data_IF_809187210844
#
_entry.id   IF_809187210844
#
_cell.length_a   1.000
_cell.length_b   1.000
_cell.length_c   1.000
_cell.angle_alpha   90.00
_cell.angle_beta   90.00
_cell.angle_gamma   90.00
#
_symmetry.space_group_name_H-M   'P 1'
#
loop_
_entity.id
_entity.type
_entity.pdbx_description
1 polymer ?
#
# COMPACT_ATOMS: atom_id res chain seq x y z
N UNK A 1 -10.95 -7.57 -11.43
CA UNK A 1 -10.07 -7.31 -10.56
C UNK A 1 -10.84 -8.49 -9.17
N UNK A 2 -10.34 -9.22 -9.32
CA UNK A 2 -11.00 -10.24 -7.82
C UNK A 2 -10.67 -9.53 -6.71
N UNK A 3 -11.68 -9.91 -5.80
CA UNK A 3 -11.37 -9.84 -4.33
C UNK A 3 -10.17 -9.64 -3.76
N UNK A 4 -9.74 -11.04 -3.94
CA UNK A 4 -7.72 -11.83 -3.65
C UNK A 4 -6.98 -11.11 -4.14
N UNK A 5 -7.14 -10.59 -5.47
CA UNK A 5 -6.04 -9.86 -6.04
C UNK A 5 -5.79 -8.33 -5.34
N UNK A 6 -7.03 -8.20 -5.01
CA UNK A 6 -7.02 -6.50 -4.15
C UNK A 6 -6.63 -6.73 -2.77
N UNK A 7 -7.07 -8.15 -2.18
CA UNK A 7 -6.20 -7.72 -0.77
C UNK A 7 -4.83 -8.56 -0.58
N UNK A 8 -4.52 -9.26 -1.83
CA UNK A 8 -3.08 -9.66 -2.08
C UNK A 8 -2.38 -8.33 -2.71
N UNK A 9 -2.77 -7.80 -3.38
CA UNK A 9 -2.15 -6.55 -3.85
C UNK A 9 -2.56 -5.26 -2.83
N UNK A 10 -2.70 -4.98 -2.09
CA UNK A 10 -2.91 -3.96 -0.79
C UNK A 10 -2.39 -4.55 0.52
N UNK A 11 -1.86 -5.77 0.91
CA UNK A 11 -1.01 -6.14 1.43
C UNK A 11 0.75 -6.08 1.22
N UNK A 12 0.97 -6.65 -0.56
CA UNK A 12 1.91 -6.06 -0.90
C UNK A 12 2.74 -4.52 -1.11
N UNK A 13 1.66 -4.02 -1.67
CA UNK A 13 1.57 -2.50 -1.95
C UNK A 13 1.70 -1.69 -0.02
N UNK A 14 1.56 -1.87 0.34
CA UNK A 14 1.59 -1.27 2.09
C UNK A 14 2.98 -1.95 2.14
N UNK A 15 3.75 -3.23 2.57
CA UNK A 15 4.49 -3.90 2.56
C UNK A 15 4.56 -3.94 4.29
N UNK A 16 3.99 -5.03 4.93
CA UNK A 16 4.16 -4.84 6.30
C UNK A 16 5.30 -4.78 6.60
N UNK A 17 6.49 -5.46 6.38
CA UNK A 17 8.12 -5.39 6.91
C UNK A 17 8.65 -4.12 6.41
N UNK A 18 8.37 -3.41 5.50
CA UNK A 18 8.71 -2.19 5.32
C UNK A 18 7.96 -0.96 6.49
N UNK A 19 6.90 -1.09 6.41
CA UNK A 19 6.10 -0.43 7.78
C UNK A 19 6.66 -0.48 8.75
N UNK A 20 7.26 -1.89 9.06
CA UNK A 20 7.74 -2.27 10.68
C UNK A 20 8.70 -1.87 10.89
N UNK A 21 9.72 -2.03 9.79
CA UNK A 21 11.01 -1.26 9.96
C UNK A 21 11.10 0.21 10.26
N UNK A 22 10.35 0.76 9.58
CA UNK A 22 9.80 2.37 9.39
C UNK A 22 9.62 2.98 10.88
N UNK A 23 8.85 2.32 11.62
CA UNK A 23 8.20 2.23 12.56
C UNK A 23 9.26 2.86 13.99
N UNK A 24 8.98 3.87 14.84
CA UNK A 24 9.82 4.48 15.91
C UNK A 24 10.19 3.59 16.84
N UNK A 25 11.63 3.45 17.35
CA UNK A 25 11.56 2.55 18.36
C UNK A 25 10.68 2.76 19.84
N UNK A 26 10.85 3.80 19.98
CA UNK A 26 10.37 4.73 21.22
C UNK A 26 8.70 4.25 21.49
N UNK A 27 7.99 4.06 20.90
CA UNK A 27 6.37 3.94 20.58
C UNK A 27 5.98 3.21 19.27
N UNK A 28 6.23 2.41 18.70
CA UNK A 28 6.09 1.82 17.51
C UNK A 28 4.44 1.05 17.42
N UNK A 29 3.78 0.78 18.41
CA UNK A 29 2.43 0.17 18.25
C UNK A 29 1.25 1.81 18.61
N UNK A 30 1.88 2.83 19.03
CA UNK A 30 1.02 3.89 18.84
C UNK A 30 1.33 5.07 17.19
N UNK A 31 2.57 4.56 16.71
CA UNK A 31 2.72 5.18 15.63
C UNK A 31 1.96 4.39 14.56
N UNK A 32 2.06 3.06 14.49
CA UNK A 32 1.43 2.42 13.26
C UNK A 32 0.28 2.17 13.65
N UNK A 33 -0.49 2.45 14.77
CA UNK A 33 -1.55 2.67 15.46
C UNK A 33 -2.56 3.89 14.30
N UNK A 34 -1.76 4.99 14.43
CA UNK A 34 -1.84 6.32 13.97
C UNK A 34 -1.58 6.05 12.34
N UNK A 35 -0.70 5.43 11.62
CA UNK A 35 -0.41 5.17 10.44
C UNK A 35 -1.40 4.98 9.76
N UNK A 36 -1.93 3.43 10.50
CA UNK A 36 -3.63 2.53 9.72
C UNK A 36 -4.08 3.58 9.91
N UNK A 37 -4.74 3.91 10.63
CA UNK A 37 -5.86 4.89 10.66
C UNK A 37 -5.88 6.20 9.12
N UNK A 38 -4.63 6.94 9.40
CA UNK A 38 -4.40 7.20 8.58
C UNK A 38 -4.55 6.96 6.78
N UNK A 39 -4.02 6.06 6.66
CA UNK A 39 -3.44 4.95 5.64
C UNK A 39 -5.19 4.79 5.16
N UNK A 40 -6.08 4.23 6.45
CA UNK A 40 -7.21 4.42 6.02
C UNK A 40 -8.01 4.79 5.58
N UNK A 41 -7.92 6.39 6.22
CA UNK A 41 -8.60 7.42 6.00
C UNK A 41 -8.35 7.59 4.01
N UNK A 42 -7.13 7.39 3.96
CA UNK A 42 -6.74 7.95 2.97
C UNK A 42 -7.02 7.21 1.79
N UNK A 43 -7.50 5.94 1.95
CA UNK A 43 -7.49 4.43 0.85
C UNK A 43 -9.16 5.02 0.86
N UNK A 44 -9.25 5.35 1.55
CA UNK A 44 -10.89 5.80 1.68
C UNK A 44 -11.63 7.34 0.57
N UNK A 45 -10.59 8.22 1.20
CA UNK A 45 -10.78 9.15 -0.04
C UNK A 45 -10.51 8.98 -1.17
N UNK A 46 -9.02 8.33 -1.50
CA UNK A 46 -8.65 7.71 -3.22
C UNK A 46 -9.79 7.31 -3.67
N UNK A 47 -10.69 6.18 -2.46
CA UNK A 47 -11.79 5.39 -3.39
C UNK A 47 -13.01 5.90 -3.44
N UNK A 48 -13.22 6.76 -2.63
CA UNK A 48 -14.59 8.02 -3.36
C UNK A 48 -14.55 8.81 -4.48
N UNK A 49 -13.26 9.29 -4.58
CA UNK A 49 -12.78 10.14 -5.59
C UNK A 49 -12.29 9.35 -6.60
N UNK A 50 -12.30 7.95 -6.86
CA UNK A 50 -11.77 6.98 -7.92
C UNK A 50 -12.77 7.28 -9.75
N UNK A 51 -14.00 7.68 -9.50
CA UNK A 51 -14.99 7.37 -10.40
C UNK A 51 -14.55 9.03 -11.23
N UNK A 52 -14.44 9.91 -10.27
CA UNK A 52 -14.83 11.56 -10.88
C UNK A 52 -13.13 11.52 -11.15
N UNK A 53 -11.78 11.04 -10.93
CA UNK A 53 -10.84 11.29 -11.03
C UNK A 53 -10.74 10.45 -12.70
N UNK A 54 -11.04 9.22 -12.54
CA UNK A 54 -10.80 8.38 -13.34
C UNK A 54 -11.88 9.61 -14.89
N UNK A 55 -13.09 9.57 -14.85
CA UNK A 55 -13.85 10.46 -15.66
C UNK A 55 -12.87 11.44 -15.52
N UNK A 56 -12.82 12.69 -15.18
CA UNK A 56 -11.85 13.89 -15.13
C UNK A 56 -10.77 13.74 -16.22
N UNK A 57 -9.79 12.69 -16.55
CA UNK A 57 -8.57 12.46 -17.05
C UNK A 57 -8.95 11.55 -18.55
N UNK A 58 -9.97 10.99 -18.48
CA UNK A 58 -10.43 9.89 -19.67
C UNK A 58 -9.93 8.32 -19.47
N UNK A 59 -9.64 8.21 -18.52
CA UNK A 59 -8.67 6.57 -18.33
C UNK A 59 -10.19 5.61 -17.64
N UNK A 60 -10.12 4.94 -18.23
CA UNK A 60 -10.74 3.68 -18.03
C UNK A 60 -10.60 2.63 -16.70
N UNK A 61 -11.07 1.89 -16.06
CA UNK A 61 -10.75 1.21 -14.64
C UNK A 61 -9.79 -0.16 -14.92
N UNK A 62 -10.04 -0.46 -16.41
CA UNK A 62 -8.77 -1.15 -16.80
C UNK A 62 -7.41 -0.65 -17.28
N UNK A 63 -7.39 0.44 -17.57
CA UNK A 63 -6.02 1.04 -17.57
C UNK A 63 -5.61 1.69 -16.37
N UNK A 64 -6.65 2.36 -15.35
CA UNK A 64 -6.19 2.47 -13.64
C UNK A 64 -5.61 0.95 -13.38
N UNK A 65 -5.92 0.06 -13.51
CA UNK A 65 -5.69 -1.20 -13.19
C UNK A 65 -4.17 -1.68 -13.46
N UNK A 66 -3.18 -1.12 -14.74
CA UNK A 66 -2.17 -0.91 -15.48
C UNK A 66 -1.44 -0.16 -14.53
N UNK A 67 -1.74 0.73 -14.34
CA UNK A 67 -0.97 1.89 -14.13
C UNK A 67 -0.61 1.36 -12.45
N UNK A 68 -1.83 1.16 -11.99
CA UNK A 68 -1.50 0.63 -10.40
C UNK A 68 -0.15 -0.77 -10.23
N UNK A 69 -0.43 -1.45 -11.33
CA UNK A 69 -0.02 -2.65 -11.42
C UNK A 69 1.60 -1.79 -11.58
N UNK A 70 2.34 -1.04 -12.40
CA UNK A 70 3.49 -0.58 -12.54
C UNK A 70 4.00 0.49 -11.41
N UNK A 71 3.31 1.17 -10.89
CA UNK A 71 3.48 2.18 -9.53
C UNK A 71 3.57 1.14 -8.59
N UNK A 72 2.95 -0.50 -8.41
CA UNK A 72 3.32 -1.02 -7.53
C UNK A 72 4.41 -2.33 -7.64
N UNK A 73 4.54 -2.23 -8.91
CA UNK A 73 6.15 -2.70 -9.55
C UNK A 73 7.46 -2.21 -9.05
N UNK A 74 7.36 -0.73 -9.36
CA UNK A 74 8.05 0.34 -9.34
C UNK A 74 8.48 0.29 -7.62
N UNK A 75 7.96 0.68 -7.19
CA UNK A 75 7.81 -0.13 -5.48
C UNK A 75 8.28 -1.00 -4.86
N UNK A 76 7.93 -2.12 -5.54
CA UNK A 76 8.62 -3.37 -5.36
C UNK A 76 10.45 -3.47 -5.40
N UNK A 77 10.60 -3.41 -6.61
CA UNK A 77 12.08 -2.94 -7.34
C UNK A 77 12.51 -1.99 -6.48
N UNK A 78 11.96 -0.94 -5.82
CA UNK A 78 12.67 -0.11 -4.64
C UNK A 78 13.04 -0.35 -3.60
N UNK A 79 11.91 -1.19 -2.70
CA UNK A 79 12.14 -2.20 -1.48
C UNK A 79 13.03 -3.41 -1.82
N UNK A 80 13.33 -3.97 -3.30
CA UNK A 80 14.42 -4.98 -3.31
C UNK A 80 15.69 -4.35 -3.55
N UNK A 81 16.29 -3.09 -4.04
CA UNK A 81 17.40 -2.46 -4.00
C UNK A 81 18.11 -1.57 -3.31
N UNK A 82 17.23 -0.38 -2.73
CA UNK A 82 17.19 0.44 -2.16
C UNK A 82 16.80 0.24 -0.37
N UNK A 83 18.11 0.34 0.03
CA UNK A 83 18.04 0.28 1.77
C UNK A 83 16.86 1.35 2.31
N UNK A 84 15.97 1.35 3.23
CA UNK A 84 15.27 2.89 3.75
C UNK A 84 16.70 3.42 4.58
N UNK A 85 17.01 4.85 3.44
CA UNK A 85 17.53 5.86 4.51
C UNK A 85 16.76 5.98 5.96
N UNK A 86 17.30 6.22 6.87
CA UNK A 86 16.50 6.71 8.15
C UNK A 86 15.78 8.30 7.82
N UNK A 87 14.55 8.06 7.19
CA UNK A 87 13.62 9.31 7.35
C UNK A 87 12.96 9.74 8.78
N UNK A 88 13.91 11.51 8.33
CA UNK A 88 13.93 12.72 9.74
C UNK A 88 12.51 12.29 10.11
N UNK A 89 11.97 11.06 11.36
CA UNK A 89 11.02 10.77 12.34
C UNK A 89 10.17 12.21 12.73
N UNK A 90 8.98 12.63 12.68
CA UNK A 90 8.57 13.47 13.81
C UNK A 90 8.24 13.08 15.47
N UNK A 91 8.45 13.72 16.02
CA UNK A 91 8.22 12.91 17.44
C UNK A 91 6.82 12.88 18.29
N UNK A 92 6.93 11.79 18.53
CA UNK A 92 5.70 11.61 19.32
C UNK A 92 4.94 10.82 18.19
N UNK A 93 3.53 10.80 18.68
CA UNK A 93 2.21 10.24 17.69
C UNK A 93 2.22 10.89 15.95
N UNK A 94 2.95 11.40 15.76
CA UNK A 94 3.15 12.92 14.55
C UNK A 94 3.98 12.06 13.80
N UNK A 95 5.08 10.66 14.25
CA UNK A 95 6.04 9.84 13.50
C UNK A 95 4.89 8.84 12.99
N UNK A 96 3.66 8.81 13.53
CA UNK A 96 2.70 7.84 12.43
C UNK A 96 1.88 8.00 11.13
N UNK A 97 2.16 9.13 11.46
CA UNK A 97 1.86 10.49 10.03
C UNK A 97 2.68 10.65 9.18
N UNK A 98 3.94 11.19 9.71
CA UNK A 98 4.99 11.24 8.72
C UNK A 98 6.67 10.41 9.32
N UNK A 99 7.15 9.72 8.98
CA UNK A 99 7.13 9.33 7.40
C UNK A 99 5.96 8.21 7.25
N UNK A 100 5.46 7.54 8.63
CA UNK A 100 5.19 5.83 8.76
C UNK A 100 4.07 6.09 7.77
N UNK A 101 2.68 6.66 7.61
CA UNK A 101 1.84 6.98 7.05
C UNK A 101 1.84 7.42 5.54
N UNK A 102 2.70 8.33 5.22
CA UNK A 102 3.16 9.29 4.38
C UNK A 102 4.36 9.36 4.06
N UNK A 103 5.61 8.93 3.30
CA UNK A 103 5.23 8.02 2.33
C UNK A 103 5.26 6.70 2.51
N UNK A 104 5.53 5.86 3.59
CA UNK A 104 6.12 4.76 3.40
C UNK A 104 4.78 3.96 3.15
N UNK A 105 3.67 3.63 4.24
CA UNK A 105 2.40 3.16 3.61
C UNK A 105 1.81 3.57 2.78
N UNK A 106 1.66 4.63 2.32
CA UNK A 106 0.48 5.41 1.69
C UNK A 106 1.51 5.81 0.41
N UNK A 107 2.35 4.72 -0.38
CA UNK A 107 3.12 4.75 -1.62
C UNK A 107 1.96 4.99 -2.40
N UNK A 108 2.51 5.59 -3.73
CA UNK A 108 2.00 5.98 -4.84
C UNK A 108 0.88 4.56 -6.01
N UNK A 109 1.95 3.28 -5.30
CA UNK A 109 1.29 2.31 -5.66
C UNK A 109 -0.17 1.47 -4.91
N UNK A 110 -0.08 1.83 -3.75
CA UNK A 110 -1.39 1.75 -2.72
C UNK A 110 -2.23 2.46 -2.83
N UNK A 111 -2.15 3.98 -3.47
CA UNK A 111 -3.20 5.26 -4.16
C UNK A 111 -3.75 4.91 -5.25
N UNK A 112 -2.86 4.29 -6.77
CA UNK A 112 -3.73 3.90 -7.43
C UNK A 112 -4.14 3.09 -7.55
N UNK A 113 -3.73 1.71 -6.86
CA UNK A 113 -4.30 0.71 -6.68
C UNK A 113 -5.98 0.75 -5.94
N UNK A 114 -6.01 2.03 -4.45
CA UNK A 114 -6.94 1.97 -3.96
C UNK A 114 -8.27 2.83 -5.03
N UNK A 115 -7.08 3.55 -6.04
CA UNK A 115 -8.47 3.97 -7.53
C UNK A 115 -8.70 3.03 -8.30
N UNK A 116 -8.28 2.13 -8.73
CA UNK A 116 -8.19 1.12 -9.47
C UNK A 116 -9.35 0.09 -8.92
N UNK A 117 -9.33 -0.35 -7.76
CA UNK A 117 -9.73 -0.85 -6.68
C UNK A 117 -11.34 -0.71 -6.46
N UNK A 118 -11.32 0.54 -6.21
CA UNK A 118 -12.77 1.01 -5.22
C UNK A 118 -13.54 1.41 -7.25
N UNK A 119 -12.88 1.58 -8.02
CA UNK A 119 -13.82 1.79 -9.49
C UNK A 119 -14.04 0.34 -10.04
N UNK A 120 -13.93 -0.63 -9.59
CA UNK A 120 -14.14 -2.05 -10.00
C UNK A 120 -15.11 -2.83 -9.21
N UNK A 121 -14.83 -2.58 -7.79
CA UNK A 121 -15.70 -3.32 -6.61
C UNK A 121 -15.93 -2.48 -5.58
N UNK A 122 -16.36 -1.47 -5.54
CA UNK A 122 -16.96 -0.09 -4.47
C UNK A 122 -15.63 -0.25 -3.30
N UNK A 123 -16.04 1.02 -3.05
CA UNK A 123 -14.93 1.68 -1.52
C UNK A 123 -15.03 0.08 -0.50
N UNK A 124 -16.42 0.15 -0.16
CA UNK A 124 -16.60 -1.27 1.03
C UNK A 124 -15.48 -2.36 0.67
N UNK A 125 -15.46 -3.34 -0.87
CA UNK A 125 -14.31 -3.96 -0.91
C UNK A 125 -13.35 -3.54 -0.56
N UNK A 126 -13.11 -2.62 -1.17
CA UNK A 126 -11.57 -1.86 -0.85
C UNK A 126 -11.26 -1.59 0.12
N UNK A 127 -11.83 -1.07 1.43
CA UNK A 127 -11.36 -1.35 2.64
C UNK A 127 -11.48 -2.16 3.25
N UNK A 128 -12.46 -3.34 3.30
CA UNK A 128 -12.02 -4.52 3.73
C UNK A 128 -11.10 -5.54 3.32
N UNK A 129 -10.40 -4.57 1.93
CA UNK A 129 -9.32 -5.69 1.83
C UNK A 129 -7.85 -4.82 1.99
N UNK A 130 -8.02 -3.83 2.67
CA UNK A 130 -6.95 -3.03 3.26
C UNK A 130 -6.38 -3.23 4.65
N UNK A 131 -7.86 -3.77 5.21
CA UNK A 131 -7.42 -4.55 6.84
C UNK A 131 -6.72 -5.45 7.03
N UNK A 132 -6.66 -6.51 6.24
CA UNK A 132 -5.27 -7.60 6.30
C UNK A 132 -4.05 -6.97 6.41
N UNK A 133 -3.81 -6.03 5.52
CA UNK A 133 -2.42 -5.51 5.50
C UNK A 133 -2.19 -4.38 6.14
N UNK A 134 -3.36 -3.78 7.39
CA UNK A 134 -2.81 -3.27 8.26
C UNK A 134 -2.78 -4.28 9.43
N UNK A 135 -3.09 -5.30 10.12
CA UNK A 135 -3.23 -6.32 10.92
C UNK A 135 -1.93 -6.86 10.64
N UNK A 136 -1.68 -7.30 9.85
CA UNK A 136 -0.07 -7.71 9.27
C UNK A 136 0.83 -6.55 9.67
N UNK A 137 0.69 -5.48 9.19
CA UNK A 137 2.11 -4.35 9.85
C UNK A 137 1.86 -4.15 11.28
N UNK A 138 0.54 -4.34 11.84
CA UNK A 138 0.80 -4.37 13.50
C UNK A 138 1.52 -5.65 14.03
N UNK A 139 1.03 -6.96 13.62
CA UNK A 139 1.98 -8.25 13.75
C UNK A 139 3.34 -7.94 13.32
N UNK A 140 3.46 -7.91 12.09
CA UNK A 140 4.94 -7.39 12.07
C UNK A 140 5.57 -6.53 13.50
N UNK A 141 5.23 -5.48 13.22
CA UNK A 141 5.76 -4.57 13.79
C UNK A 141 5.97 -5.37 15.75
N UNK A 142 5.00 -5.89 16.15
CA UNK A 142 5.06 -6.46 17.09
C UNK A 142 5.81 -7.76 18.06
N UNK A 143 6.17 -8.09 16.50
CA UNK A 143 7.04 -9.12 16.58
C UNK A 143 8.49 -8.95 15.56
N UNK A 144 9.14 -7.52 16.04
CA UNK A 144 10.20 -6.95 15.46
C UNK A 144 10.75 -7.54 14.24
N UNK A 145 9.35 -7.86 12.99
CA UNK A 145 9.93 -8.47 12.06
C UNK A 145 10.59 -7.52 10.80
N UNK A 146 10.69 -6.19 11.28
CA UNK A 146 10.99 -5.47 10.58
C UNK A 146 12.52 -5.55 10.07
N UNK A 147 13.34 -7.04 9.09
CA UNK A 147 14.27 -6.77 8.98
C UNK A 147 14.53 -7.07 7.39
N UNK A 148 15.48 -6.17 6.64
CA UNK A 148 15.80 -6.30 5.77
C UNK A 148 15.34 -7.16 4.78
N UNK A 149 15.93 -8.27 5.16
CA UNK A 149 15.75 -9.34 4.70
C UNK A 149 13.95 -9.72 4.26
N UNK A 150 13.37 -9.46 5.08
CA UNK A 150 11.66 -9.79 5.22
C UNK A 150 11.12 -8.39 4.45
N UNK A 151 11.71 -6.90 4.76
CA UNK A 151 11.45 -6.30 3.04
C UNK A 151 11.52 -6.76 2.11
N UNK A 152 12.68 -7.47 1.59
CA UNK A 152 13.21 -7.61 0.69
C UNK A 152 12.11 -8.76 -0.71
N UNK A 153 11.77 -9.78 0.68
CA UNK A 153 10.68 -10.76 0.54
C UNK A 153 9.20 -10.28 0.03
N UNK A 154 9.42 -9.24 0.36
CA UNK A 154 8.11 -8.65 0.56
C UNK A 154 8.01 -7.84 -0.97
N UNK A 155 9.27 -7.12 -1.21
CA UNK A 155 9.13 -6.55 -2.57
C UNK A 155 8.84 -7.61 -3.76
N UNK A 156 9.79 -8.86 -3.50
CA UNK A 156 9.88 -9.85 -4.49
C UNK A 156 8.31 -10.50 -4.56
N UNK A 157 7.60 -10.13 -3.81
CA UNK A 157 6.15 -10.84 -3.68
C UNK A 157 5.30 -9.98 -4.36
N UNK A 158 5.32 -8.66 -3.42
CA UNK A 158 5.22 -7.59 -4.60
C UNK A 158 5.33 -7.18 -5.82
N UNK A 159 6.16 -7.94 -6.43
CA UNK A 159 6.79 -7.52 -7.88
C UNK A 159 5.51 -8.91 -9.09
N UNK A 160 5.79 -9.86 -8.17
CA UNK A 160 4.61 -11.00 -8.83
C UNK A 160 3.60 -10.50 -8.76
N UNK A 161 2.63 -10.29 -7.82
CA UNK A 161 1.48 -9.24 -7.43
C UNK A 161 1.18 -8.62 -8.62
N UNK A 162 1.79 -7.34 -8.76
CA UNK A 162 1.88 -5.85 -9.40
C UNK A 162 2.14 -6.83 -10.85
N UNK A 163 2.91 -7.70 -11.52
CA UNK A 163 2.07 -8.34 -12.72
C UNK A 163 1.11 -8.75 -12.84
N UNK A 164 0.76 -9.71 -11.86
CA UNK A 164 -0.69 -9.63 -11.58
C UNK A 164 -1.89 -8.81 -11.88
N UNK A 165 -1.48 -7.61 -11.61
CA UNK A 165 -2.30 -6.67 -11.44
C UNK A 165 -2.09 -5.97 -13.05
N UNK A 166 -0.90 -6.06 -13.07
CA UNK A 166 -1.10 -5.59 -14.84
C UNK A 166 -1.60 -6.34 -15.67
N UNK A 167 -1.49 -7.60 -15.78
CA UNK A 167 -1.83 -8.73 -16.78
C UNK A 167 -3.76 -8.45 -16.47
N UNK A 168 -4.22 -8.53 -15.49
CA UNK A 168 -5.60 -8.11 -15.15
C UNK A 168 -6.06 -6.87 -15.38
N UNK A 169 -5.38 -5.74 -15.38
CA UNK A 169 -5.82 -4.75 -16.78
C UNK A 169 -5.90 -4.95 -18.09
N UNK A 170 -4.84 -5.33 -18.36
CA UNK A 170 -4.80 -5.92 -20.36
C UNK A 170 -5.34 -7.02 -20.56
N UNK A 171 -6.27 -8.30 -19.80
CA UNK A 171 -7.44 -8.58 -20.07
C UNK A 171 -8.83 -8.06 -20.21
N UNK A 172 -8.93 -7.05 -19.49
CA UNK A 172 -9.75 -5.93 -19.22
C UNK A 172 -10.08 -5.13 -20.26
N UNK A 173 -9.29 -4.77 -21.42
CA UNK A 173 -9.40 -3.91 -22.28
C UNK A 173 -10.45 -4.75 -23.12
#
# INVERSE_FOLDING_TARGET
MTATLLVLGMIVAINPFRAADAAPEADPRRAIGVAGLAVLVLVVIAGALSEPLLSAVGVTGASARIAAGIAMLASAVRDLFVSPDPEPSLPGWRAGIVPLAFPVMFAPGVAMLAIAGASNRGVAVLVASTLPALVLTALAASAGLGRRLLVAVGGAAGALIATLVVLDGVYAI
#
